data_IF_292605989355
#
_entry.id   IF_292605989355
#
_cell.length_a   1.000
_cell.length_b   1.000
_cell.length_c   1.000
_cell.angle_alpha   90.00
_cell.angle_beta   90.00
_cell.angle_gamma   90.00
#
_symmetry.space_group_name_H-M   'P 1'
#
loop_
_entity.id
_entity.type
_entity.pdbx_description
1 polymer ?
#
# COMPACT_ATOMS: atom_id res chain seq x y z
N UNK A 1 10.37 17.44 -4.62
CA UNK A 1 9.17 18.62 -3.88
C UNK A 1 7.56 17.12 -3.74
N UNK A 2 7.61 16.94 -4.61
CA UNK A 2 6.01 15.69 -5.20
C UNK A 2 6.10 14.81 -4.01
N UNK A 3 7.26 14.32 -3.52
CA UNK A 3 6.96 12.61 -2.92
C UNK A 3 6.52 13.29 -1.30
N UNK A 4 7.66 14.75 -0.80
CA UNK A 4 6.80 15.56 0.85
C UNK A 4 5.72 15.80 0.68
N UNK A 5 5.08 16.04 -0.62
CA UNK A 5 3.34 16.70 -0.37
C UNK A 5 2.76 15.02 -0.47
N UNK A 6 3.10 13.81 -0.68
CA UNK A 6 2.44 13.04 -0.50
C UNK A 6 2.63 12.53 0.83
N UNK A 7 3.84 12.49 1.40
CA UNK A 7 3.31 11.79 3.20
C UNK A 7 2.93 13.18 3.80
N UNK A 8 2.67 14.41 3.45
CA UNK A 8 2.18 15.57 4.56
C UNK A 8 0.65 15.30 3.96
N UNK A 9 0.05 14.75 2.87
CA UNK A 9 -1.51 14.47 2.59
C UNK A 9 -1.61 13.11 3.14
N UNK A 10 -1.32 12.36 3.11
CA UNK A 10 -1.33 11.07 4.03
C UNK A 10 -1.28 11.05 5.60
N UNK A 11 -0.85 11.95 6.35
CA UNK A 11 -0.36 12.45 7.90
C UNK A 11 -1.74 13.31 8.10
N UNK A 12 -2.05 14.28 7.24
CA UNK A 12 -3.47 15.19 7.63
C UNK A 12 -4.60 14.33 7.43
N UNK A 13 -4.58 13.41 6.57
CA UNK A 13 -5.73 12.53 6.29
C UNK A 13 -5.87 11.82 7.64
N UNK A 14 -4.72 11.35 7.86
CA UNK A 14 -4.43 10.59 9.59
C UNK A 14 -5.20 11.66 10.64
N UNK A 15 -4.65 12.74 10.50
CA UNK A 15 -5.14 14.03 11.49
C UNK A 15 -6.71 14.41 11.29
N UNK A 16 -7.56 13.89 10.53
CA UNK A 16 -8.69 14.34 9.77
C UNK A 16 -9.75 12.73 9.70
N UNK A 17 -9.31 11.84 10.45
CA UNK A 17 -9.94 10.71 10.14
C UNK A 17 -10.71 10.23 11.19
N UNK A 18 -12.13 9.47 10.90
CA UNK A 18 -13.08 9.15 12.13
C UNK A 18 -12.31 8.55 13.32
N UNK A 19 -12.61 9.30 14.26
CA UNK A 19 -12.26 8.91 15.59
C UNK A 19 -10.85 10.45 16.38
N UNK A 20 -10.57 11.50 15.12
CA UNK A 20 -10.43 11.87 16.05
C UNK A 20 -10.96 13.44 16.37
N UNK A 21 -10.18 14.32 17.11
CA UNK A 21 -11.04 15.79 17.44
C UNK A 21 -11.38 16.29 16.75
N UNK A 22 -10.07 16.13 15.37
CA UNK A 22 -10.90 17.64 14.89
C UNK A 22 -11.76 16.94 13.80
N UNK A 23 -11.73 15.16 13.13
CA UNK A 23 -13.29 14.87 12.81
C UNK A 23 -14.11 15.24 13.54
N UNK A 24 -14.55 15.14 14.16
CA UNK A 24 -15.99 15.33 15.34
C UNK A 24 -16.07 16.82 15.17
N UNK A 25 -15.31 17.83 15.32
CA UNK A 25 -15.07 19.31 15.08
C UNK A 25 -15.71 19.75 13.83
N UNK A 26 -15.32 18.90 12.83
CA UNK A 26 -15.23 19.28 11.22
C UNK A 26 -16.81 18.56 10.87
N UNK A 27 -17.43 16.93 11.49
CA UNK A 27 -18.33 17.29 11.18
C UNK A 27 -19.33 17.66 11.94
N UNK A 28 -19.16 17.95 13.18
CA UNK A 28 -20.07 18.95 13.85
C UNK A 28 -20.41 20.66 13.07
N UNK A 29 -19.38 21.15 12.68
CA UNK A 29 -19.55 22.02 11.64
C UNK A 29 -20.01 22.28 10.29
N UNK A 30 -20.04 21.42 9.69
CA UNK A 30 -20.35 20.49 8.55
C UNK A 30 -22.20 20.79 8.77
N UNK A 31 -22.65 19.66 10.13
CA UNK A 31 -23.99 19.85 10.74
C UNK A 31 -24.78 20.52 10.77
N UNK A 32 -23.64 22.21 11.38
CA UNK A 32 -24.00 22.88 12.03
C UNK A 32 -24.24 24.27 10.73
N UNK A 33 -24.55 23.28 9.77
CA UNK A 33 -24.17 24.28 8.21
C UNK A 33 -23.62 25.92 8.85
N UNK A 34 -22.14 25.69 9.10
CA UNK A 34 -20.83 26.80 9.47
C UNK A 34 -20.23 26.82 8.36
N UNK A 35 -19.24 27.49 7.83
CA UNK A 35 -18.48 27.25 7.39
C UNK A 35 -17.20 27.58 8.27
N UNK A 36 -16.21 27.29 7.95
CA UNK A 36 -14.63 27.31 8.30
C UNK A 36 -13.68 27.79 7.47
N UNK A 37 -12.78 28.28 8.02
CA UNK A 37 -11.07 28.42 7.53
C UNK A 37 -10.07 27.90 8.45
N UNK A 38 -9.43 26.54 8.53
CA UNK A 38 -8.63 25.78 9.75
C UNK A 38 -7.45 25.61 8.87
N UNK A 39 -6.34 26.59 9.33
CA UNK A 39 -4.82 25.79 9.09
C UNK A 39 -4.32 25.21 10.29
N UNK A 40 -3.33 24.29 9.98
CA UNK A 40 -3.01 22.93 10.50
C UNK A 40 -1.53 23.02 10.77
N UNK A 41 -1.27 23.93 12.01
CA UNK A 41 0.44 24.09 12.51
C UNK A 41 0.17 25.62 12.31
N UNK A 42 0.98 26.08 12.78
CA UNK A 42 1.38 27.48 13.48
C UNK A 42 3.29 27.90 13.12
N UNK A 43 3.79 28.48 12.91
CA UNK A 43 4.84 29.13 12.63
C UNK A 43 4.74 30.70 12.58
N UNK A 44 6.28 31.00 11.87
CA UNK A 44 6.51 32.41 11.39
C UNK A 44 5.91 32.75 10.48
N UNK A 45 5.99 31.63 9.10
CA UNK A 45 5.61 32.10 8.02
C UNK A 45 3.93 32.34 7.99
N UNK A 46 3.08 31.37 8.85
CA UNK A 46 1.50 31.45 8.74
C UNK A 46 1.25 33.00 9.57
N UNK A 47 2.20 33.12 10.75
CA UNK A 47 1.67 34.37 11.74
C UNK A 47 2.12 35.74 11.05
N UNK A 48 3.02 35.35 9.98
CA UNK A 48 3.53 37.15 9.21
C UNK A 48 1.93 37.52 8.44
N UNK A 49 0.92 36.21 7.94
CA UNK A 49 0.21 36.22 7.18
C UNK A 49 -1.26 36.50 8.01
N UNK A 50 -1.09 36.81 9.31
CA UNK A 50 -2.08 37.02 10.23
C UNK A 50 -2.42 38.18 10.61
N UNK A 51 -4.16 39.21 10.47
CA UNK A 51 -3.86 40.33 10.89
C UNK A 51 -5.18 40.25 11.87
N UNK A 52 -5.46 40.86 13.11
CA UNK A 52 -5.99 40.54 14.14
C UNK A 52 -6.50 39.24 14.35
N UNK A 53 -7.74 38.89 14.97
CA UNK A 53 -7.87 37.99 15.79
C UNK A 53 -7.41 37.76 16.66
N UNK A 54 -7.41 36.75 18.21
CA UNK A 54 -7.18 36.73 19.44
C UNK A 54 -6.90 35.37 19.64
N UNK A 55 -5.03 35.01 20.59
CA UNK A 55 -4.97 33.95 21.06
C UNK A 55 -5.11 33.33 21.85
N UNK A 56 -6.04 32.37 22.07
CA UNK A 56 -6.63 31.54 22.85
C UNK A 56 -6.43 30.25 23.56
N UNK A 57 -5.16 29.41 22.95
CA UNK A 57 -4.08 28.15 23.05
C UNK A 57 -4.96 27.19 24.38
N UNK A 58 -5.94 26.86 23.63
CA UNK A 58 -6.96 25.83 24.44
C UNK A 58 -6.49 24.38 23.84
N UNK A 59 -7.09 23.71 24.72
CA UNK A 59 -6.88 22.32 23.84
C UNK A 59 -8.01 21.95 22.91
N UNK A 60 -7.54 21.10 21.89
CA UNK A 60 -8.85 21.03 20.91
C UNK A 60 -9.69 19.79 21.02
N UNK A 61 -11.04 19.93 21.05
CA UNK A 61 -12.23 19.67 21.24
C UNK A 61 -13.36 19.92 20.22
N UNK A 62 -13.86 18.59 19.69
CA UNK A 62 -14.76 18.94 18.47
C UNK A 62 -15.70 19.87 18.89
N UNK A 63 -16.46 20.02 19.88
CA UNK A 63 -17.25 21.37 20.41
C UNK A 63 -16.71 22.04 20.42
N UNK A 64 -15.56 22.71 21.18
CA UNK A 64 -14.38 24.00 21.22
C UNK A 64 -14.56 24.36 19.24
N UNK A 65 -14.28 23.59 19.03
CA UNK A 65 -13.97 23.88 17.28
C UNK A 65 -14.82 24.41 16.75
N UNK A 66 -16.27 23.58 16.91
CA UNK A 66 -17.75 24.08 16.75
C UNK A 66 -18.18 25.39 16.73
N UNK A 67 -17.74 25.61 18.21
CA UNK A 67 -18.37 26.83 18.29
C UNK A 67 -17.60 27.85 18.10
N UNK A 68 -16.28 28.01 17.82
CA UNK A 68 -15.32 29.02 17.53
C UNK A 68 -15.55 29.10 15.77
N UNK A 69 -16.20 28.15 15.51
CA UNK A 69 -16.31 28.15 13.81
C UNK A 69 -17.51 29.60 13.52
N UNK A 70 -18.15 29.32 14.55
CA UNK A 70 -19.23 30.67 14.51
C UNK A 70 -18.74 31.64 14.21
N UNK A 71 -17.78 32.13 14.74
CA UNK A 71 -16.80 32.77 14.36
C UNK A 71 -16.41 33.39 12.82
N UNK A 72 -16.67 34.64 12.70
CA UNK A 72 -15.41 34.71 11.21
C UNK A 72 -14.54 34.78 11.25
N UNK A 73 -13.71 34.40 10.08
CA UNK A 73 -12.37 34.30 10.06
C UNK A 73 -11.90 32.98 9.89
N UNK A 74 -10.31 33.22 9.91
CA UNK A 74 -9.46 31.76 10.18
C UNK A 74 -9.07 31.17 11.55
N UNK A 75 -8.93 29.64 11.94
CA UNK A 75 -8.52 28.77 12.87
C UNK A 75 -7.32 28.71 13.04
N UNK A 76 -6.40 28.86 13.82
CA UNK A 76 -5.20 28.53 13.73
C UNK A 76 -4.57 27.44 14.86
N UNK A 77 -4.46 25.87 14.13
CA UNK A 77 -4.17 24.71 15.27
C UNK A 77 -2.64 24.87 15.23
N UNK A 78 -2.21 24.12 16.26
CA UNK A 78 -0.63 23.64 16.37
C UNK A 78 -0.03 22.96 15.43
N UNK A 79 1.01 22.54 15.53
CA UNK A 79 1.58 21.64 14.60
C UNK A 79 1.17 20.17 14.91
N UNK A 80 0.77 19.90 16.50
CA UNK A 80 0.40 18.69 16.66
C UNK A 80 -0.97 18.13 16.79
N UNK A 81 -1.76 19.28 16.11
CA UNK A 81 -3.35 18.86 16.23
C UNK A 81 -4.03 19.02 17.38
N UNK A 82 -3.48 19.39 18.76
CA UNK A 82 -3.73 19.26 20.00
C UNK A 82 -4.41 20.13 20.71
N UNK A 83 -4.28 21.77 19.87
CA UNK A 83 -4.72 22.61 20.44
C UNK A 83 -4.86 23.88 19.16
N UNK A 84 -6.13 24.43 20.08
CA UNK A 84 -6.36 25.79 19.30
C UNK A 84 -5.74 26.96 19.76
N UNK A 85 -4.94 27.51 18.80
CA UNK A 85 -3.78 28.80 19.13
C UNK A 85 -4.69 29.83 19.10
N UNK A 86 -4.93 30.10 17.80
CA UNK A 86 -5.95 31.91 17.00
C UNK A 86 -6.70 31.43 16.79
N UNK A 87 -7.68 32.46 17.09
CA UNK A 87 -9.44 32.34 15.66
C UNK A 87 -9.71 33.45 15.47
N UNK A 88 -10.36 33.67 14.96
CA UNK A 88 -10.77 34.93 14.27
C UNK A 88 -10.19 35.60 13.62
N UNK A 89 -8.97 35.30 12.66
CA UNK A 89 -7.78 35.70 12.12
C UNK A 89 -7.89 35.97 11.01
N UNK A 90 -7.37 36.65 9.96
CA UNK A 90 -7.80 37.87 8.35
C UNK A 90 -6.18 36.69 8.05
N UNK A 91 -6.72 35.56 7.58
CA UNK A 91 -5.58 35.28 6.70
C UNK A 91 -5.21 36.41 5.16
N UNK A 92 -3.93 36.46 4.99
CA UNK A 92 -3.89 38.06 3.86
C UNK A 92 -2.63 37.35 3.24
N UNK A 93 -2.68 36.13 2.08
CA UNK A 93 -1.56 35.16 1.50
C UNK A 93 -1.57 36.32 0.30
N UNK A 94 -0.59 36.04 -0.67
CA UNK A 94 0.20 37.09 -1.29
C UNK A 94 -1.01 36.67 -2.54
N UNK A 95 -1.52 37.53 -3.34
CA UNK A 95 -2.53 37.73 -4.27
C UNK A 95 -1.97 37.19 -5.43
N UNK A 96 -0.51 37.12 -5.73
CA UNK A 96 -0.44 36.75 -7.20
C UNK A 96 0.06 35.38 -6.85
N UNK A 97 -0.17 34.88 -6.31
CA UNK A 97 -0.36 33.00 -6.39
C UNK A 97 -1.43 32.86 -6.96
N UNK A 98 -1.14 32.02 -8.17
CA UNK A 98 -2.87 31.56 -8.85
C UNK A 98 -3.32 30.18 -7.92
N UNK A 99 -4.52 30.68 -8.40
CA UNK A 99 -5.57 29.72 -7.56
C UNK A 99 -6.74 29.30 -8.62
N UNK A 100 -7.11 28.11 -8.73
CA UNK A 100 -8.54 27.92 -9.60
C UNK A 100 -9.39 27.69 -8.71
N UNK A 101 -9.54 28.03 -7.87
CA UNK A 101 -10.64 27.91 -6.66
C UNK A 101 -11.44 29.15 -7.13
N UNK A 102 -12.51 28.77 -7.00
CA UNK A 102 -14.10 29.99 -6.44
C UNK A 102 -14.13 29.72 -5.31
N UNK A 103 -14.62 31.33 -4.84
CA UNK A 103 -14.94 31.77 -3.36
C UNK A 103 -14.01 32.31 -2.89
N UNK A 104 -13.57 33.48 -1.64
CA UNK A 104 -12.72 34.01 -1.42
C UNK A 104 -12.09 33.15 -0.21
N UNK A 105 -12.91 31.95 0.19
CA UNK A 105 -12.71 31.26 1.37
C UNK A 105 -11.57 30.15 0.91
N UNK A 106 -11.85 29.16 -0.32
CA UNK A 106 -11.54 28.16 -1.08
C UNK A 106 -9.68 29.39 -1.15
N UNK A 107 -10.42 30.28 -1.95
CA UNK A 107 -8.77 30.84 -2.74
C UNK A 107 -7.47 31.38 -2.02
N UNK A 108 -8.18 31.70 -0.25
CA UNK A 108 -7.51 32.01 0.54
C UNK A 108 -6.79 30.87 0.84
N UNK A 109 -7.72 29.51 1.32
CA UNK A 109 -6.82 28.07 1.46
C UNK A 109 -5.97 27.62 0.82
N UNK A 110 -6.50 27.85 -0.60
CA UNK A 110 -5.19 27.62 -1.71
C UNK A 110 -3.78 28.28 -1.68
N UNK A 111 -4.11 29.48 -1.56
CA UNK A 111 -2.68 30.50 -1.74
C UNK A 111 -2.28 30.07 -0.10
N UNK A 112 -2.84 29.94 1.49
CA UNK A 112 -2.07 29.67 2.44
C UNK A 112 -1.08 28.10 2.40
N UNK A 113 -1.86 27.30 1.67
CA UNK A 113 -1.38 26.37 2.20
C UNK A 113 -0.33 26.14 0.93
N UNK A 114 -0.04 26.76 0.03
CA UNK A 114 0.87 27.04 -1.12
C UNK A 114 2.42 27.31 -0.99
N UNK A 115 1.46 28.95 -0.18
CA UNK A 115 2.70 29.65 0.50
C UNK A 115 3.26 29.37 1.48
N UNK A 116 2.93 29.01 2.58
CA UNK A 116 3.46 28.18 4.25
C UNK A 116 3.79 26.74 3.91
N UNK A 117 3.59 25.96 3.31
CA UNK A 117 3.44 24.78 3.02
C UNK A 117 2.67 23.69 4.37
N UNK A 118 1.72 24.27 4.96
CA UNK A 118 0.85 23.77 5.44
C UNK A 118 -0.17 23.48 5.48
N UNK A 119 -1.09 22.47 5.76
CA UNK A 119 -1.88 22.03 5.53
C UNK A 119 -3.42 22.88 5.91
N UNK A 120 -4.45 23.08 5.02
CA UNK A 120 -5.43 23.97 5.14
C UNK A 120 -6.71 23.39 4.64
N UNK A 121 -7.73 23.22 5.93
CA UNK A 121 -8.84 23.00 5.57
C UNK A 121 -9.72 23.85 5.41
N UNK A 122 -10.85 23.84 4.53
CA UNK A 122 -12.39 24.75 4.65
C UNK A 122 -13.43 23.41 4.71
N UNK A 123 -14.48 24.29 5.54
CA UNK A 123 -15.84 23.52 5.27
C UNK A 123 -16.72 24.47 4.16
N UNK A 124 -17.24 24.16 3.58
CA UNK A 124 -18.07 25.28 2.58
C UNK A 124 -19.31 24.78 3.14
N UNK A 125 -20.22 25.69 3.72
CA UNK A 125 -21.63 25.78 4.37
C UNK A 125 -22.75 25.27 3.01
N UNK A 126 -22.20 26.09 1.79
CA UNK A 126 -23.38 25.78 0.84
C UNK A 126 -23.14 24.34 0.36
N UNK A 127 -21.72 23.96 0.14
CA UNK A 127 -21.62 22.82 -0.51
C UNK A 127 -21.92 21.69 0.37
N UNK A 128 -21.74 21.62 1.61
CA UNK A 128 -21.75 20.61 2.33
C UNK A 128 -20.56 19.52 2.36
N UNK A 129 -19.18 20.10 1.91
CA UNK A 129 -17.75 19.63 1.87
C UNK A 129 -17.41 19.87 2.66
N UNK A 130 -15.93 19.29 3.12
CA UNK A 130 -14.76 19.33 3.65
C UNK A 130 -13.75 19.07 2.32
N UNK A 131 -13.19 20.47 2.57
CA UNK A 131 -11.71 20.14 1.44
C UNK A 131 -10.67 20.51 1.95
N UNK A 132 -9.48 19.94 2.04
CA UNK A 132 -8.19 19.72 2.52
C UNK A 132 -7.41 20.19 1.14
N UNK A 133 -6.43 21.21 1.83
CA UNK A 133 -5.40 21.70 0.32
C UNK A 133 -3.35 21.47 1.22
N UNK A 134 -3.11 20.68 0.78
CA UNK A 134 -1.48 20.57 0.76
C UNK A 134 -0.81 20.99 -0.51
N UNK A 135 -0.20 21.94 -0.43
CA UNK A 135 0.82 22.43 -1.46
C UNK A 135 0.02 22.58 -2.51
N UNK A 136 -0.12 22.23 -3.90
CA UNK A 136 -0.75 22.14 -4.94
C UNK A 136 -1.92 21.53 -4.82
N UNK A 137 -2.17 20.64 -4.15
CA UNK A 137 -2.92 19.51 -3.99
C UNK A 137 -4.34 19.86 -3.47
N UNK A 138 -5.38 19.80 -3.54
CA UNK A 138 -7.12 19.70 -3.25
C UNK A 138 -7.12 18.44 -3.23
N UNK A 139 -7.86 17.98 -1.80
CA UNK A 139 -8.70 16.57 -2.00
C UNK A 139 -9.76 16.80 -0.69
N UNK A 140 -10.60 15.82 -1.25
CA UNK A 140 -12.18 16.37 -0.58
C UNK A 140 -12.08 15.52 0.59
N UNK A 141 -12.40 15.77 1.69
CA UNK A 141 -12.49 14.71 2.66
C UNK A 141 -14.21 14.33 2.43
N UNK A 142 -14.42 12.93 2.35
CA UNK A 142 -15.99 12.49 1.96
C UNK A 142 -16.04 11.92 3.24
N UNK A 143 -17.67 11.80 2.95
CA UNK A 143 -18.34 10.79 4.18
C UNK A 143 -18.04 9.50 4.65
N UNK A 144 -17.83 9.03 5.48
CA UNK A 144 -16.80 7.88 6.27
C UNK A 144 -17.91 6.64 5.26
N UNK A 145 -19.21 6.92 5.36
CA UNK A 145 -20.01 5.64 4.56
C UNK A 145 -19.89 6.03 3.28
N UNK A 146 -19.50 6.49 2.57
CA UNK A 146 -18.92 6.83 1.21
C UNK A 146 -18.08 6.12 1.09
N UNK A 147 -16.88 6.15 1.77
CA UNK A 147 -15.39 5.82 1.96
C UNK A 147 -15.43 4.18 2.11
N UNK A 148 -16.26 3.95 3.17
CA UNK A 148 -16.84 2.33 3.75
C UNK A 148 -17.20 1.82 2.35
N UNK A 149 -18.11 2.57 1.72
CA UNK A 149 -19.05 1.54 0.75
C UNK A 149 -17.90 1.45 -0.93
N UNK A 150 -16.98 2.26 -0.98
CA UNK A 150 -16.12 1.72 -2.18
C UNK A 150 -15.31 1.22 -1.31
N UNK A 151 -14.49 0.74 -0.36
CA UNK A 151 -13.68 -0.07 0.63
C UNK A 151 -14.13 -1.12 0.09
N UNK A 152 -15.19 -1.48 0.67
CA UNK A 152 -16.10 -2.65 0.64
C UNK A 152 -16.28 -3.48 -1.00
N UNK A 153 -16.43 -2.45 -1.65
CA UNK A 153 -16.60 -2.79 -3.24
C UNK A 153 -14.92 -3.56 -3.20
N UNK A 154 -13.91 -2.62 -3.11
CA UNK A 154 -12.63 -2.77 -3.38
C UNK A 154 -11.87 -4.23 -2.68
N UNK A 155 -12.34 -4.65 -1.38
CA UNK A 155 -12.34 -6.06 -0.75
C UNK A 155 -12.73 -7.29 -1.54
N UNK A 156 -14.20 -7.08 -1.71
CA UNK A 156 -14.62 -7.87 -3.09
C UNK A 156 -13.85 -8.66 -4.18
N UNK A 157 -13.11 -6.96 -4.67
CA UNK A 157 -12.49 -7.14 -6.12
C UNK A 157 -10.98 -8.02 -5.26
N UNK A 158 -10.50 -7.58 -4.30
CA UNK A 158 -9.25 -7.84 -4.09
C UNK A 158 -9.00 -9.46 -3.70
N UNK A 159 -10.72 -9.81 -3.51
CA UNK A 159 -11.07 -11.68 -2.32
C UNK A 159 -11.03 -12.38 -4.05
N UNK A 160 -11.33 -11.89 -5.21
CA UNK A 160 -11.76 -12.39 -6.15
C UNK A 160 -10.07 -12.59 -7.23
N UNK A 161 -9.43 -11.30 -6.49
CA UNK A 161 -7.87 -11.37 -7.33
C UNK A 161 -7.11 -12.63 -6.74
N UNK A 162 -7.54 -12.98 -5.73
CA UNK A 162 -6.43 -13.64 -4.30
C UNK A 162 -7.06 -14.99 -4.59
N UNK A 163 -8.35 -15.36 -5.09
CA UNK A 163 -8.76 -16.90 -5.31
C UNK A 163 -8.10 -16.77 -6.89
N UNK A 164 -8.31 -16.21 -7.84
CA UNK A 164 -7.28 -16.23 -9.23
C UNK A 164 -5.93 -16.33 -9.07
N UNK A 165 -5.28 -15.79 -8.17
CA UNK A 165 -3.43 -15.96 -7.41
C UNK A 165 -3.99 -17.51 -7.07
N UNK A 166 -4.41 -17.86 -6.10
CA UNK A 166 -4.31 -19.06 -5.45
C UNK A 166 -4.32 -20.08 -6.44
N UNK A 167 -5.28 -20.36 -7.46
CA UNK A 167 -5.58 -21.35 -8.72
C UNK A 167 -4.27 -21.13 -9.59
N UNK A 168 -3.69 -19.95 -10.11
CA UNK A 168 -2.66 -20.04 -11.00
C UNK A 168 -1.23 -20.36 -10.21
N UNK A 169 -0.80 -20.22 -8.91
CA UNK A 169 -0.08 -20.47 -8.22
C UNK A 169 -0.01 -21.88 -7.75
N UNK A 170 -1.10 -22.43 -7.72
CA UNK A 170 -1.41 -23.95 -7.48
C UNK A 170 -0.64 -24.49 -9.14
N UNK A 171 -1.32 -24.08 -10.44
CA UNK A 171 -1.23 -24.45 -11.03
C UNK A 171 0.20 -24.37 -11.71
N UNK A 172 1.18 -23.73 -11.05
CA UNK A 172 2.34 -23.13 -11.22
C UNK A 172 3.66 -24.48 -10.65
N UNK A 173 2.65 -24.43 -9.36
CA UNK A 173 3.18 -25.52 -8.32
C UNK A 173 3.52 -26.90 -9.17
N UNK A 174 2.11 -27.56 -9.65
CA UNK A 174 2.20 -28.96 -10.34
C UNK A 174 2.96 -28.75 -11.20
N UNK A 175 3.29 -27.67 -12.51
CA UNK A 175 4.37 -27.80 -13.65
C UNK A 175 5.24 -27.75 -13.01
N UNK A 176 5.94 -27.07 -11.76
CA UNK A 176 6.83 -27.08 -11.26
C UNK A 176 7.21 -28.50 -10.89
N UNK A 177 7.05 -29.20 -10.69
CA UNK A 177 7.24 -30.47 -10.33
C UNK A 177 7.11 -31.56 -11.35
N UNK A 178 6.53 -31.05 -12.72
CA UNK A 178 6.13 -31.52 -14.00
C UNK A 178 7.44 -31.30 -14.79
N UNK A 179 8.33 -30.49 -14.39
CA UNK A 179 9.31 -29.90 -15.06
C UNK A 179 8.64 -29.61 -16.56
N UNK A 180 7.90 -28.30 -16.90
CA UNK A 180 7.06 -28.20 -17.80
C UNK A 180 6.95 -26.98 -17.64
N UNK A 181 7.60 -25.91 -16.36
CA UNK A 181 7.16 -24.38 -16.23
C UNK A 181 7.91 -23.62 -17.71
N UNK A 182 7.12 -22.63 -18.24
CA UNK A 182 6.97 -21.88 -19.28
C UNK A 182 6.97 -20.00 -18.65
N UNK A 183 7.86 -19.96 -19.34
CA UNK A 183 7.92 -18.00 -18.73
C UNK A 183 6.59 -17.20 -18.64
N UNK A 184 5.67 -17.51 -19.45
CA UNK A 184 3.93 -17.40 -19.20
C UNK A 184 3.97 -17.62 -18.56
N UNK A 185 3.91 -18.88 -17.89
CA UNK A 185 3.17 -19.67 -16.29
C UNK A 185 3.47 -18.74 -15.34
N UNK A 186 5.33 -18.08 -15.06
CA UNK A 186 5.74 -17.74 -14.48
C UNK A 186 5.34 -15.99 -13.96
N UNK A 187 5.41 -15.42 -15.45
CA UNK A 187 4.40 -14.31 -15.38
C UNK A 187 3.08 -13.71 -14.99
N UNK A 188 2.48 -14.66 -15.38
CA UNK A 188 1.14 -14.86 -15.10
C UNK A 188 1.37 -14.95 -13.44
N UNK A 189 1.49 -15.91 -12.77
CA UNK A 189 1.64 -15.98 -11.42
C UNK A 189 2.29 -13.78 -10.89
N UNK A 190 3.23 -13.82 -11.17
CA UNK A 190 3.83 -12.22 -10.75
C UNK A 190 2.69 -11.68 -11.07
N UNK A 191 2.22 -11.81 -12.21
CA UNK A 191 0.85 -10.40 -12.75
C UNK A 191 -0.17 -10.68 -11.45
N UNK A 192 -0.82 -11.99 -11.39
CA UNK A 192 -1.45 -11.80 -10.60
C UNK A 192 -1.31 -11.29 -8.63
N UNK A 193 -0.52 -11.56 -8.54
CA UNK A 193 0.59 -11.24 -7.23
C UNK A 193 0.30 -9.77 -7.13
N UNK A 194 0.87 -9.02 -8.30
CA UNK A 194 0.90 -7.40 -8.50
C UNK A 194 -0.26 -6.72 -8.51
N UNK A 195 -1.33 -7.76 -8.94
CA UNK A 195 -2.62 -6.79 -8.85
C UNK A 195 -3.16 -7.30 -7.60
N UNK A 196 -2.99 -7.86 -6.81
CA UNK A 196 -3.31 -7.89 -5.38
C UNK A 196 -2.62 -7.21 -4.87
N UNK A 197 -2.06 -6.76 -4.63
CA UNK A 197 -1.04 -5.96 -3.89
C UNK A 197 -1.56 -4.22 -4.51
N UNK A 198 -1.97 -4.01 -5.53
CA UNK A 198 -2.48 -2.82 -6.33
C UNK A 198 -3.23 -2.50 -5.54
N UNK A 199 -4.61 -3.23 -5.49
CA UNK A 199 -5.72 -3.66 -4.97
C UNK A 199 -5.38 -3.51 -3.67
N UNK A 200 -4.95 -3.59 -2.83
CA UNK A 200 -4.51 -3.79 -1.09
C UNK A 200 -4.10 -2.32 -0.99
N UNK A 201 -3.28 -2.23 -1.68
CA UNK A 201 -2.72 -0.61 -1.68
C UNK A 201 -4.11 0.73 -1.68
N UNK A 202 -5.08 0.00 -2.43
CA UNK A 202 -5.81 1.15 -2.58
C UNK A 202 -6.69 0.98 -0.94
N UNK A 203 -7.15 -0.15 -0.79
CA UNK A 203 -7.99 -0.36 0.20
C UNK A 203 -7.39 0.37 1.74
N UNK A 204 -5.75 0.15 1.95
CA UNK A 204 -5.08 1.06 2.96
C UNK A 204 -5.23 2.07 2.84
N UNK A 205 -5.28 2.80 1.86
CA UNK A 205 -5.54 4.24 1.89
C UNK A 205 -7.63 4.65 2.20
N UNK A 206 -8.14 3.44 1.57
CA UNK A 206 -9.79 4.05 2.74
C UNK A 206 -9.42 3.31 4.02
N UNK A 207 -8.69 2.31 4.51
CA UNK A 207 -8.28 2.25 6.16
C UNK A 207 -7.86 3.44 6.53
N UNK A 208 -6.78 4.51 6.40
CA UNK A 208 -6.22 5.86 6.64
C UNK A 208 -7.44 6.84 6.62
N UNK A 209 -8.13 6.80 5.71
CA UNK A 209 -9.16 7.98 5.98
C UNK A 209 -10.22 7.85 6.93
N UNK A 210 -10.59 6.49 6.74
CA UNK A 210 -11.50 5.98 7.85
C UNK A 210 -11.11 5.65 9.46
N UNK A 211 -9.81 5.67 9.23
CA UNK A 211 -9.16 5.56 11.11
C UNK A 211 -10.01 4.64 11.92
N UNK A 212 -10.38 5.08 12.91
CA UNK A 212 -11.25 4.02 13.95
C UNK A 212 -12.60 3.31 13.30
N UNK A 213 -12.24 4.08 12.45
CA UNK A 213 -14.00 3.28 11.68
C UNK A 213 -13.29 1.95 10.87
N UNK A 214 -12.47 2.23 10.20
CA UNK A 214 -11.67 1.28 9.36
C UNK A 214 -11.14 -0.17 9.65
N UNK A 215 -11.49 -0.40 11.45
CA UNK A 215 -10.96 -1.59 12.11
C UNK A 215 -11.10 -2.68 11.43
N UNK A 216 -12.17 -3.24 11.23
CA UNK A 216 -12.80 -4.44 10.57
C UNK A 216 -12.25 -4.60 9.18
N UNK A 217 -12.33 -3.70 8.42
CA UNK A 217 -11.80 -3.49 7.17
C UNK A 217 -10.04 -3.32 7.02
N UNK A 218 -9.33 -3.04 7.94
CA UNK A 218 -8.03 -3.41 8.02
C UNK A 218 -7.69 -4.81 8.44
N UNK A 219 -8.61 -5.43 9.71
CA UNK A 219 -8.28 -7.09 9.72
C UNK A 219 -8.36 -7.80 8.90
N UNK A 220 -9.76 -7.61 7.58
CA UNK A 220 -9.74 -8.82 6.32
C UNK A 220 -8.75 -8.21 5.60
N UNK A 221 -8.12 -7.09 5.14
CA UNK A 221 -7.06 -6.75 4.27
C UNK A 221 -6.04 -7.65 4.65
N UNK A 222 -5.67 -7.22 6.24
CA UNK A 222 -4.31 -8.16 6.43
C UNK A 222 -4.70 -9.35 6.62
N UNK A 223 -5.71 -10.33 6.22
CA UNK A 223 -6.22 -11.82 6.14
C UNK A 223 -5.67 -12.11 4.62
N UNK A 224 -6.00 -11.05 3.85
CA UNK A 224 -6.33 -11.40 2.36
C UNK A 224 -4.77 -11.10 1.62
N UNK A 225 -3.86 -10.19 2.22
CA UNK A 225 -3.04 -10.18 1.79
C UNK A 225 -1.72 -10.95 2.43
N UNK A 226 -2.02 -12.07 3.76
CA UNK A 226 -1.12 -12.40 4.07
C UNK A 226 -0.51 -13.33 2.83
N UNK A 227 0.61 -13.88 3.38
CA UNK A 227 1.16 -14.30 2.45
C UNK A 227 2.07 -14.28 1.06
N UNK A 228 1.54 -12.95 0.51
CA UNK A 228 1.49 -12.19 -1.09
C UNK A 228 2.89 -12.11 -1.10
N UNK A 229 3.25 -10.74 -0.17
CA UNK A 229 4.42 -10.60 -0.43
C UNK A 229 6.04 -11.62 -0.16
N UNK A 230 6.06 -12.89 1.00
CA UNK A 230 6.46 -13.50 0.95
C UNK A 230 6.85 -14.77 -0.59
N UNK A 231 5.47 -14.80 -0.62
CA UNK A 231 5.48 -15.63 -2.14
C UNK A 231 5.87 -14.95 -3.36
N UNK A 232 5.95 -13.38 -3.72
CA UNK A 232 6.34 -12.70 -4.58
C UNK A 232 8.02 -12.52 -4.40
N UNK A 233 8.30 -12.37 -3.90
CA UNK A 233 9.62 -12.60 -3.06
C UNK A 233 10.74 -14.25 -4.02
N UNK A 234 9.93 -15.19 -3.25
CA UNK A 234 9.74 -16.23 -3.64
C UNK A 234 9.83 -16.86 -5.00
N UNK A 235 8.59 -16.34 -5.51
CA UNK A 235 8.49 -16.52 -7.17
C UNK A 235 9.51 -15.78 -7.93
N UNK A 236 9.86 -14.66 -7.60
CA UNK A 236 10.96 -14.10 -8.38
C UNK A 236 12.23 -14.75 -8.32
N UNK A 237 12.60 -15.51 -6.75
CA UNK A 237 13.86 -16.03 -6.72
C UNK A 237 13.88 -17.06 -7.51
N UNK A 238 13.23 -17.62 -7.55
CA UNK A 238 12.98 -19.39 -8.35
C UNK A 238 13.58 -18.88 -9.19
N UNK A 239 13.28 -17.97 -10.46
CA UNK A 239 12.99 -17.78 -11.85
C UNK A 239 13.58 -16.58 -12.85
N UNK A 240 14.52 -15.87 -11.56
CA UNK A 240 15.47 -14.78 -12.12
C UNK A 240 16.71 -15.21 -13.17
N UNK A 241 16.55 -14.93 -14.18
CA UNK A 241 17.64 -14.93 -15.20
C UNK A 241 18.69 -14.52 -14.68
N UNK A 242 19.83 -14.76 -14.04
CA UNK A 242 20.97 -14.70 -13.08
C UNK A 242 20.97 -14.80 -11.23
N UNK A 243 22.04 -14.08 -10.37
CA UNK A 243 21.93 -14.81 -9.59
C UNK A 243 20.99 -13.24 -8.32
N UNK A 244 20.03 -14.88 -8.10
CA UNK A 244 18.77 -13.88 -6.86
C UNK A 244 18.92 -13.00 -5.79
N UNK A 245 20.26 -13.46 -5.25
CA UNK A 245 20.64 -12.15 -4.09
C UNK A 245 20.34 -10.63 -4.82
N UNK A 246 21.16 -10.37 -6.00
CA UNK A 246 21.46 -9.50 -6.68
C UNK A 246 19.93 -8.96 -7.50
N UNK A 247 19.53 -9.79 -8.55
CA UNK A 247 18.34 -9.71 -9.13
C UNK A 247 16.82 -9.03 -8.56
N UNK A 248 16.54 -9.38 -7.74
CA UNK A 248 14.98 -10.14 -7.18
C UNK A 248 14.96 -8.37 -6.16
N UNK A 249 15.66 -7.52 -5.85
CA UNK A 249 15.26 -6.49 -5.39
C UNK A 249 15.11 -5.49 -7.03
N UNK A 250 15.79 -5.90 -7.77
CA UNK A 250 15.54 -5.04 -8.93
C UNK A 250 14.87 -5.78 -10.12
N UNK A 251 14.21 -6.49 -10.40
CA UNK A 251 13.02 -7.51 -10.88
C UNK A 251 11.82 -6.69 -10.02
N UNK A 252 11.38 -7.01 -8.94
CA UNK A 252 10.15 -6.37 -7.86
C UNK A 252 10.52 -5.21 -7.91
N UNK A 253 11.25 -3.67 -8.02
CA UNK A 253 11.44 -2.43 -8.29
C UNK A 253 10.61 -2.57 -9.81
N UNK A 254 11.38 -3.20 -11.15
CA UNK A 254 10.87 -2.99 -11.91
C UNK A 254 9.14 -3.12 -12.58
N UNK A 255 8.99 -4.71 -11.69
CA UNK A 255 7.00 -4.94 -11.43
C UNK A 255 6.06 -3.76 -10.99
N UNK A 256 7.10 -3.31 -9.88
CA UNK A 256 6.56 -1.77 -8.84
C UNK A 256 6.73 -0.66 -9.84
N UNK A 257 6.90 -0.78 -10.97
CA UNK A 257 7.26 0.61 -11.50
C UNK A 257 6.43 0.78 -12.67
N UNK A 258 5.91 -0.79 -13.07
CA UNK A 258 4.52 -0.50 -14.36
C UNK A 258 3.60 0.30 -13.91
N UNK A 259 3.31 0.68 -15.22
CA UNK A 259 1.78 1.28 -15.28
C UNK A 259 0.73 0.25 -15.06
N UNK A 260 -0.59 0.52 -14.87
CA UNK A 260 -1.88 0.15 -14.86
C UNK A 260 -1.85 -0.75 -15.93
N UNK A 261 -1.86 0.12 -17.11
CA UNK A 261 -1.93 -0.54 -18.50
C UNK A 261 -0.96 -1.50 -18.94
N UNK A 262 -0.07 -1.52 -18.27
CA UNK A 262 1.44 -2.27 -18.66
C UNK A 262 1.19 -3.25 -17.90
N UNK A 263 0.93 -3.35 -16.75
CA UNK A 263 0.64 -4.57 -15.55
C UNK A 263 -0.17 -5.85 -16.25
N UNK A 264 -1.29 -5.14 -17.27
CA UNK A 264 -2.35 -6.20 -17.53
C UNK A 264 -1.58 -6.94 -19.07
N UNK A 265 -0.59 -6.11 -19.49
CA UNK A 265 0.40 -6.82 -20.14
C UNK A 265 1.57 -7.81 -20.33
N UNK A 266 0.96 -9.05 -20.46
CA UNK A 266 2.22 -9.99 -20.24
C UNK A 266 3.27 -9.82 -20.52
N UNK A 267 3.66 -9.44 -21.78
CA UNK A 267 4.72 -9.11 -22.57
C UNK A 267 5.84 -8.05 -21.85
N UNK A 268 5.38 -7.04 -21.25
CA UNK A 268 5.63 -5.98 -20.42
C UNK A 268 6.03 -6.53 -18.88
N UNK A 269 5.23 -7.55 -18.48
CA UNK A 269 5.25 -8.29 -17.43
C UNK A 269 7.10 -9.02 -17.60
N UNK A 270 6.76 -9.88 -18.44
CA UNK A 270 8.42 -10.60 -19.09
C UNK A 270 9.20 -9.61 -19.22
N UNK A 271 9.66 -8.55 -19.71
CA UNK A 271 10.81 -7.24 -19.55
C UNK A 271 10.79 -6.75 -18.63
N UNK A 272 9.93 -6.64 -17.50
CA UNK A 272 10.56 -6.30 -16.32
C UNK A 272 10.97 -7.29 -15.39
N UNK A 273 10.47 -8.40 -15.84
CA UNK A 273 10.77 -9.60 -15.19
C UNK A 273 12.53 -10.25 -15.65
N UNK A 274 12.84 -9.70 -16.83
CA UNK A 274 14.42 -9.93 -17.50
C UNK A 274 14.11 -11.08 -17.93
N UNK A 275 13.38 -11.44 -18.94
CA UNK A 275 13.49 -12.38 -19.12
C UNK A 275 13.42 -12.21 -20.72
N UNK A 276 13.25 -10.81 -20.97
CA UNK A 276 13.49 -10.39 -22.46
C UNK A 276 11.84 -9.83 -23.02
N UNK A 277 11.44 -10.08 -24.21
CA UNK A 277 9.92 -9.83 -24.98
C UNK A 277 9.01 -10.75 -24.99
N UNK A 278 7.76 -10.47 -25.90
CA UNK A 278 7.02 -11.98 -25.87
C UNK A 278 7.56 -12.77 -26.42
N UNK A 279 8.41 -12.88 -27.31
CA UNK A 279 9.03 -13.96 -27.90
C UNK A 279 9.23 -14.99 -27.67
N UNK A 280 9.71 -14.79 -25.96
CA UNK A 280 10.44 -15.56 -25.18
C UNK A 280 8.89 -16.74 -24.24
N UNK A 281 7.50 -16.08 -24.25
CA UNK A 281 7.00 -16.67 -23.67
C UNK A 281 6.46 -18.13 -23.20
N UNK A 282 6.58 -18.99 -24.48
CA UNK A 282 6.68 -20.34 -24.53
C UNK A 282 7.78 -21.31 -24.22
N UNK A 283 8.98 -20.47 -24.13
CA UNK A 283 9.84 -21.13 -23.89
C UNK A 283 9.80 -21.40 -22.54
N UNK A 284 10.73 -22.74 -22.05
CA UNK A 284 10.44 -24.10 -20.88
C UNK A 284 11.80 -22.91 -19.83
N UNK A 285 11.54 -22.90 -18.70
CA UNK A 285 12.34 -22.20 -17.44
C UNK A 285 12.16 -23.68 -16.31
N UNK A 286 13.29 -23.54 -15.52
CA UNK A 286 13.48 -24.52 -14.23
C UNK A 286 13.31 -23.56 -13.20
N UNK A 287 12.04 -23.57 -12.10
CA UNK A 287 12.49 -23.05 -11.14
C UNK A 287 14.21 -23.72 -10.12
N UNK A 288 14.27 -22.74 -9.59
CA UNK A 288 15.41 -23.14 -8.55
C UNK A 288 14.96 -24.04 -7.32
N UNK A 289 13.60 -23.85 -6.43
CA UNK A 289 13.07 -24.28 -5.24
C UNK A 289 13.01 -23.74 -4.13
N UNK A 290 12.85 -22.61 -4.23
CA UNK A 290 12.57 -21.55 -3.15
C UNK A 290 11.28 -21.49 -2.69
N UNK A 291 10.53 -21.51 -3.68
CA UNK A 291 8.94 -21.88 -2.97
C UNK A 291 8.62 -23.16 -2.65
N UNK A 292 9.26 -23.99 -3.03
CA UNK A 292 8.83 -25.73 -2.39
C UNK A 292 9.56 -25.53 -1.18
N UNK A 293 10.63 -25.18 -1.28
CA UNK A 293 11.33 -25.16 0.28
C UNK A 293 10.97 -24.44 1.29
N UNK A 294 10.11 -23.35 1.06
CA UNK A 294 9.42 -22.70 2.06
C UNK A 294 8.39 -22.98 2.69
N UNK A 295 7.76 -24.16 1.89
CA UNK A 295 6.60 -24.76 2.46
C UNK A 295 6.92 -25.67 3.47
N UNK A 296 7.83 -26.07 3.78
CA UNK A 296 8.40 -27.11 4.76
C UNK A 296 9.01 -26.42 6.30
N UNK A 297 7.87 -27.27 6.89
CA UNK A 297 8.09 -26.64 7.90
C UNK A 297 9.07 -26.44 8.85
N UNK A 298 9.72 -25.34 9.35
CA UNK A 298 11.02 -25.04 10.17
C UNK A 298 11.89 -25.51 9.78
N UNK A 299 12.00 -25.34 8.50
CA UNK A 299 13.59 -25.24 7.93
C UNK A 299 13.61 -23.81 7.54
N UNK A 300 15.03 -23.21 8.11
CA UNK A 300 15.84 -22.00 8.30
C UNK A 300 16.00 -21.36 6.53
N UNK A 301 16.17 -20.12 6.64
CA UNK A 301 16.43 -19.70 4.76
C UNK A 301 17.73 -20.20 4.68
N UNK A 302 18.16 -19.75 5.82
CA UNK A 302 20.06 -19.99 5.37
C UNK A 302 20.41 -21.58 5.01
N UNK A 303 19.29 -22.50 5.13
CA UNK A 303 19.49 -23.83 5.03
C UNK A 303 19.24 -23.91 3.83
N UNK A 304 17.79 -23.07 3.19
CA UNK A 304 17.18 -22.83 1.68
C UNK A 304 18.44 -22.76 1.24
N UNK A 305 18.59 -21.43 1.36
CA UNK A 305 20.07 -20.74 0.56
C UNK A 305 20.82 -21.98 0.21
N UNK A 306 21.47 -22.86 0.43
CA UNK A 306 22.38 -23.94 0.44
C UNK A 306 22.12 -24.89 -0.40
N UNK A 307 21.06 -25.55 -0.57
CA UNK A 307 19.97 -26.51 -0.90
C UNK A 307 19.78 -25.99 -1.86
N UNK A 308 19.19 -24.67 -2.22
CA UNK A 308 19.38 -24.13 -3.96
C UNK A 308 20.86 -23.97 -4.34
N UNK A 309 21.46 -23.56 -3.78
CA UNK A 309 22.94 -23.23 -4.30
C UNK A 309 24.00 -24.28 -4.59
N UNK A 310 23.45 -25.28 -4.15
CA UNK A 310 24.00 -26.65 -3.87
C UNK A 310 24.00 -27.26 -5.17
N UNK A 311 21.98 -28.16 -5.60
CA UNK A 311 21.12 -28.50 -6.52
C UNK A 311 21.11 -27.27 -7.42
N UNK A 312 20.99 -25.94 -7.76
CA UNK A 312 21.08 -25.65 -8.87
C UNK A 312 19.49 -25.16 -9.51
N UNK A 313 18.95 -26.34 -9.11
CA UNK A 313 17.27 -26.79 -9.77
C UNK A 313 16.45 -27.61 -8.87
N UNK A 314 15.35 -27.30 -8.95
CA UNK A 314 14.36 -28.31 -8.19
C UNK A 314 14.22 -29.40 -8.97
N UNK A 315 14.60 -30.03 -9.93
CA UNK A 315 14.39 -31.41 -10.32
C UNK A 315 15.58 -32.46 -9.63
N UNK A 316 17.13 -31.02 -9.73
CA UNK A 316 18.42 -31.92 -8.97
C UNK A 316 17.75 -31.97 -7.64
N UNK A 317 16.79 -31.26 -6.97
CA UNK A 317 16.65 -31.48 -5.46
C UNK A 317 15.55 -32.35 -5.06
N UNK A 318 14.38 -32.57 -6.58
CA UNK A 318 13.80 -33.73 -6.00
C UNK A 318 14.00 -34.64 -6.32
N UNK A 319 15.62 -35.54 -6.97
CA UNK A 319 16.00 -36.49 -6.79
C UNK A 319 17.10 -36.74 -5.96
N UNK A 320 17.35 -35.70 -5.37
CA UNK A 320 18.90 -35.73 -4.33
C UNK A 320 17.79 -36.79 -2.95
N UNK A 321 18.90 -37.98 -2.78
CA UNK A 321 19.25 -39.19 -1.73
C UNK A 321 18.98 -38.01 -0.32
N UNK A 322 18.69 -39.05 0.43
CA UNK A 322 19.09 -38.79 2.17
C UNK A 322 20.64 -38.19 2.34
N UNK A 323 21.99 -38.86 2.00
CA UNK A 323 22.56 -38.84 1.55
C UNK A 323 23.55 -37.60 0.35
N UNK A 324 22.71 -36.95 -0.22
CA UNK A 324 23.67 -35.96 -0.67
C UNK A 324 23.24 -34.86 -0.47
N UNK A 325 22.01 -34.64 0.61
CA UNK A 325 21.22 -33.70 1.16
C UNK A 325 22.07 -33.43 2.19
N UNK A 326 23.09 -34.49 3.07
CA UNK A 326 23.72 -34.49 4.40
C UNK A 326 25.00 -33.81 3.78
N UNK A 327 25.34 -33.74 2.23
CA UNK A 327 26.21 -33.33 1.98
C UNK A 327 26.47 -31.85 2.10
N UNK A 328 25.58 -31.46 2.02
CA UNK A 328 25.46 -29.85 2.34
C UNK A 328 25.65 -29.00 3.79
N UNK A 329 26.47 -28.30 3.79
CA UNK A 329 27.01 -28.00 5.00
C UNK A 329 25.88 -27.35 5.93
N UNK A 330 25.91 -27.82 6.89
CA UNK A 330 25.15 -27.62 7.78
C UNK A 330 23.56 -28.56 8.00
N UNK A 331 23.23 -29.13 7.20
CA UNK A 331 22.61 -30.06 7.27
C UNK A 331 22.96 -31.71 8.25
N UNK A 332 22.37 -31.78 9.04
CA UNK A 332 22.51 -33.21 9.65
C UNK A 332 21.65 -34.17 9.38
N UNK A 333 21.92 -35.34 9.43
CA UNK A 333 21.10 -36.38 9.00
C UNK A 333 19.41 -36.31 9.32
N UNK A 334 19.18 -36.23 10.32
CA UNK A 334 17.66 -35.77 11.00
C UNK A 334 16.52 -34.57 10.07
N UNK A 335 17.32 -33.45 9.70
CA UNK A 335 17.39 -32.49 9.08
C UNK A 335 17.35 -32.88 7.43
N UNK A 336 18.18 -33.36 7.00
CA UNK A 336 18.26 -34.54 5.48
C UNK A 336 17.12 -35.18 5.63
N UNK A 337 16.50 -35.83 6.07
CA UNK A 337 15.26 -36.57 6.38
C UNK A 337 13.93 -36.52 6.17
N UNK A 338 13.61 -34.86 6.88
CA UNK A 338 13.22 -34.28 7.12
C UNK A 338 12.46 -33.32 5.84
N UNK A 339 13.81 -33.06 5.44
CA UNK A 339 13.33 -32.50 3.74
C UNK A 339 13.21 -33.11 2.59
N UNK A 340 13.54 -34.14 2.74
CA UNK A 340 13.11 -35.71 1.92
C UNK A 340 11.88 -35.92 1.71
N UNK A 341 11.75 -36.39 2.68
CA UNK A 341 10.18 -36.52 3.33
C UNK A 341 9.42 -35.39 2.78
N UNK A 342 9.67 -33.90 3.17
CA UNK A 342 8.59 -33.06 3.07
C UNK A 342 8.40 -32.85 1.59
N UNK A 343 9.44 -32.77 0.72
CA UNK A 343 9.63 -32.91 -0.36
C UNK A 343 9.11 -33.82 -1.30
N UNK A 344 9.17 -34.57 -1.12
CA UNK A 344 8.12 -35.94 -1.67
C UNK A 344 6.35 -36.56 -1.48
N UNK A 345 6.44 -35.76 -0.07
CA UNK A 345 5.13 -35.37 0.01
C UNK A 345 4.01 -34.33 -0.39
N UNK A 346 4.88 -33.39 -0.52
CA UNK A 346 4.57 -32.05 -1.49
C UNK A 346 4.70 -32.21 -3.18
N UNK A 347 4.88 -33.05 -3.62
CA UNK A 347 5.35 -33.77 -4.92
C UNK A 347 3.98 -34.74 -5.14
N UNK A 348 3.62 -35.48 -3.94
CA UNK A 348 2.62 -36.79 -4.00
C UNK A 348 1.50 -36.19 -3.63
N UNK A 349 1.34 -34.70 -3.21
CA UNK A 349 -0.10 -33.84 -3.21
C UNK A 349 -0.52 -33.26 -4.41
N UNK A 350 0.10 -32.64 -4.84
CA UNK A 350 0.40 -31.69 -5.71
C UNK A 350 -0.17 -32.42 -7.51
N UNK A 351 0.60 -33.55 -7.15
CA UNK A 351 0.21 -34.79 -8.31
C UNK A 351 -1.45 -35.76 -8.46
N UNK A 352 -2.23 -34.99 -6.58
CA UNK A 352 -3.41 -35.81 -6.30
C UNK A 352 -4.61 -34.52 -6.80
N UNK A 353 -4.13 -33.63 -6.39
CA UNK A 353 -4.90 -32.24 -6.77
C UNK A 353 -5.25 -31.41 -7.80
N UNK A 354 -4.37 -32.37 -9.26
CA UNK A 354 -5.08 -32.45 -10.57
C UNK A 354 -6.50 -33.37 -10.81
N UNK A 355 -6.55 -34.14 -10.39
CA UNK A 355 -7.84 -35.14 -10.32
C UNK A 355 -9.15 -34.97 -9.70
N UNK A 356 -8.70 -33.54 -9.44
CA UNK A 356 -10.50 -32.89 -7.98
C UNK A 356 -10.15 -31.42 -8.45
#
# INVERSE_FOLDING_TARGET
MAKNYGDLLRSTLVAVAPGTALRDGLERILRGNTGALIVLGHDRTVDSLCTGGFGLNVELTGQRLRELAKMDGAILLDSSHSRILRVNVHLMPDPSIPTMESGTRHRTAARVALQTGRPVITVSQSMRIIQLYVGDRRHVIEDPATILFSANQAVQTLERYRLRYDEVSRGLSALEIEDHVTVRDVCTVVQRLDMVRRIAAEIEGYVVELGTDGRLLSLQLNELVAGIEPDRDLVVRDYVPGEPAELTPVVLAGLEGLGDTEMLDIGSVTRAFGFGGSEVLDSVVSPRGYRLLAKLPRLPQAVCDRLVNHFGTLQELLAASVADLQDVDGIGELRARGVREGLSRIAEVSLVDRFH
#
